data_IF_514995094715
#
_entry.id   IF_514995094715
#
_cell.length_a   1.000
_cell.length_b   1.000
_cell.length_c   1.000
_cell.angle_alpha   90.00
_cell.angle_beta   90.00
_cell.angle_gamma   90.00
#
_symmetry.space_group_name_H-M   'P 1'
#
loop_
_entity.id
_entity.type
_entity.pdbx_description
1 polymer ?
#
# COMPACT_ATOMS: atom_id res chain seq x y z
N UNK A 1 13.96 21.29 8.69
CA UNK A 1 13.72 20.22 8.04
C UNK A 1 12.25 20.09 6.91
N UNK A 2 12.52 19.69 5.71
CA UNK A 2 11.27 19.33 5.17
C UNK A 2 10.07 18.79 5.50
N UNK A 3 9.42 19.15 5.50
CA UNK A 3 8.30 17.35 5.59
C UNK A 3 8.10 16.58 4.70
N UNK A 4 9.02 15.32 4.65
CA UNK A 4 8.69 14.14 3.94
C UNK A 4 9.28 12.84 4.58
N UNK A 5 8.75 12.24 3.26
CA UNK A 5 8.98 10.76 3.41
C UNK A 5 10.03 10.52 1.78
N UNK A 6 10.59 9.90 2.01
CA UNK A 6 11.79 9.33 0.64
C UNK A 6 11.49 7.87 -0.06
N UNK A 7 11.42 6.86 1.13
CA UNK A 7 10.98 5.75 0.73
C UNK A 7 10.09 4.82 2.07
N UNK A 8 9.59 4.48 1.27
CA UNK A 8 9.03 3.28 2.92
C UNK A 8 8.94 2.13 1.59
N UNK A 9 9.96 1.52 2.82
CA UNK A 9 10.62 0.08 2.44
C UNK A 9 9.60 -0.87 3.30
N UNK A 10 9.31 -2.23 2.57
CA UNK A 10 8.01 -3.44 3.07
C UNK A 10 9.44 -4.47 3.01
N UNK A 11 9.55 -5.13 3.79
CA UNK A 11 10.00 -6.49 4.32
C UNK A 11 9.01 -7.57 3.51
N UNK A 12 9.73 -8.50 2.69
CA UNK A 12 8.56 -9.27 1.85
C UNK A 12 9.38 -10.17 1.78
N UNK A 13 8.59 -11.68 1.88
CA UNK A 13 9.22 -12.84 1.86
C UNK A 13 9.75 -13.63 0.01
N UNK A 14 8.76 -13.10 -0.58
CA UNK A 14 8.74 -13.38 -2.00
C UNK A 14 8.52 -12.49 -3.09
N UNK A 15 9.20 -11.95 -4.37
CA UNK A 15 9.26 -11.08 -5.03
C UNK A 15 8.62 -11.08 -5.93
N UNK A 16 8.01 -12.38 -6.82
CA UNK A 16 7.19 -13.27 -7.30
C UNK A 16 5.95 -12.60 -6.65
N UNK A 17 5.68 -13.19 -5.63
CA UNK A 17 4.37 -13.06 -4.66
C UNK A 17 3.83 -11.67 -4.54
N UNK A 18 4.78 -10.43 -4.15
CA UNK A 18 4.57 -9.54 -4.00
C UNK A 18 4.52 -8.49 -5.11
N UNK A 19 4.80 -8.95 -6.20
CA UNK A 19 4.91 -8.09 -7.25
C UNK A 19 3.68 -8.60 -7.90
N UNK A 20 3.01 -9.75 -8.18
CA UNK A 20 1.40 -10.13 -8.21
C UNK A 20 0.23 -9.52 -7.76
N UNK A 21 0.70 -9.03 -5.98
CA UNK A 21 -0.04 -8.06 -5.21
C UNK A 21 -0.24 -6.66 -6.10
N UNK A 22 1.07 -6.08 -5.33
CA UNK A 22 1.19 -4.79 -6.54
C UNK A 22 1.28 -4.14 -7.79
N UNK A 23 1.59 -5.27 -8.83
CA UNK A 23 1.71 -5.10 -9.86
C UNK A 23 0.66 -5.45 -10.70
N UNK A 24 -0.17 -6.46 -10.71
CA UNK A 24 -1.39 -7.70 -10.93
C UNK A 24 -2.19 -6.88 -10.38
N UNK A 25 -2.40 -6.59 -8.96
CA UNK A 25 -3.64 -6.35 -8.05
C UNK A 25 -3.90 -4.96 -8.37
N UNK A 26 -2.54 -3.92 -7.96
CA UNK A 26 -2.97 -2.49 -7.92
C UNK A 26 -2.55 -1.96 -9.05
N UNK A 27 -1.92 -2.52 -10.04
CA UNK A 27 -1.81 -2.19 -11.32
C UNK A 27 -0.23 -1.37 -11.81
N UNK A 28 0.37 -1.49 -10.64
CA UNK A 28 1.20 -0.33 -10.22
C UNK A 28 2.41 -1.15 -11.47
N UNK A 29 3.39 0.04 -12.13
CA UNK A 29 4.59 -0.97 -12.74
C UNK A 29 5.85 -0.02 -11.76
N UNK A 30 6.62 -1.56 -11.79
CA UNK A 30 8.06 -1.31 -11.20
C UNK A 30 9.22 -0.33 -11.95
N UNK A 31 9.34 0.62 -11.64
CA UNK A 31 10.61 1.45 -12.07
C UNK A 31 12.12 1.16 -11.93
N UNK A 32 12.18 0.41 -10.89
CA UNK A 32 13.46 -0.67 -10.85
C UNK A 32 13.10 -1.62 -10.05
N UNK A 33 14.05 -2.56 -10.72
CA UNK A 33 14.31 -4.53 -10.25
C UNK A 33 15.36 -5.02 -9.87
N UNK A 34 15.23 -6.27 -9.00
CA UNK A 34 16.53 -7.09 -8.78
C UNK A 34 15.76 -8.11 -8.38
N UNK A 35 16.69 -9.24 -7.92
CA UNK A 35 16.00 -10.73 -7.54
C UNK A 35 15.70 -10.37 -6.36
N UNK A 36 16.05 -9.00 -5.32
CA UNK A 36 16.00 -8.75 -3.87
C UNK A 36 15.14 -7.90 -3.87
N UNK A 37 14.66 -6.81 -4.61
CA UNK A 37 14.20 -5.46 -4.33
C UNK A 37 13.68 -4.87 -5.32
N UNK A 38 12.09 -4.38 -5.43
CA UNK A 38 11.02 -3.67 -6.24
C UNK A 38 10.35 -1.97 -6.06
N UNK A 39 10.92 -1.41 -6.71
CA UNK A 39 10.38 -0.17 -6.63
C UNK A 39 9.39 0.68 -7.37
N UNK A 40 8.54 1.18 -6.76
CA UNK A 40 7.22 1.61 -7.73
C UNK A 40 7.34 2.85 -7.14
N UNK A 41 7.57 3.99 -8.02
CA UNK A 41 7.09 5.25 -8.10
C UNK A 41 5.76 6.28 -7.66
N UNK A 42 6.03 6.62 -6.41
CA UNK A 42 5.08 6.93 -5.98
C UNK A 42 4.79 8.36 -6.21
N UNK A 43 3.84 9.50 -5.53
CA UNK A 43 3.58 10.71 -5.62
C UNK A 43 4.65 11.57 -4.69
N UNK A 44 5.78 11.95 -5.50
CA UNK A 44 6.82 12.13 -3.93
C UNK A 44 7.96 11.06 -3.42
N UNK A 45 7.62 10.25 -3.15
CA UNK A 45 8.20 9.02 -2.25
C UNK A 45 8.21 7.94 -3.21
N UNK A 46 9.07 6.90 -3.41
CA UNK A 46 9.86 5.66 -3.29
C UNK A 46 8.41 4.54 -2.51
N UNK A 47 7.66 3.62 -3.04
CA UNK A 47 7.67 2.19 -2.48
C UNK A 47 8.48 1.32 -2.30
N UNK A 48 9.12 0.60 -1.75
CA UNK A 48 9.99 -0.28 -2.20
C UNK A 48 9.69 -1.66 -1.16
N UNK A 49 9.71 -2.70 -2.07
CA UNK A 49 9.53 -4.22 -1.12
C UNK A 49 10.97 -4.67 -1.31
N UNK A 50 11.62 -5.34 -0.56
CA UNK A 50 12.47 -5.64 -0.22
C UNK A 50 12.27 -6.99 0.56
N UNK A 51 13.61 -7.93 0.36
CA UNK A 51 13.29 -9.29 0.99
C UNK A 51 13.86 -9.10 2.57
N UNK A 52 13.04 -9.88 3.18
CA UNK A 52 13.11 -9.30 4.89
C UNK A 52 14.83 -9.84 5.07
N UNK A 53 15.24 -10.98 4.77
CA UNK A 53 16.49 -11.20 5.28
C UNK A 53 17.86 -10.50 4.90
N UNK A 54 17.76 -9.20 3.66
CA UNK A 54 18.29 -8.24 2.91
C UNK A 54 18.10 -6.95 4.08
N UNK A 55 16.59 -6.38 3.88
CA UNK A 55 16.30 -5.20 5.05
C UNK A 55 16.36 -5.59 6.69
N UNK A 56 16.67 -6.79 7.51
CA UNK A 56 17.13 -7.11 8.64
C UNK A 56 18.79 -6.48 8.35
N UNK A 57 19.23 -6.90 7.48
CA UNK A 57 20.76 -6.76 7.32
C UNK A 57 21.33 -5.54 7.35
N UNK A 58 20.18 -4.54 6.39
CA UNK A 58 20.66 -3.02 6.47
C UNK A 58 20.56 -2.51 7.45
N UNK A 59 19.17 -2.75 8.21
CA UNK A 59 19.02 -2.21 9.19
C UNK A 59 19.87 -2.80 10.11
N UNK A 60 19.99 -3.53 10.40
CA UNK A 60 20.83 -4.51 11.91
C UNK A 60 19.84 -4.32 13.02
N UNK A 61 18.81 -4.80 12.26
CA UNK A 61 17.62 -5.00 13.42
C UNK A 61 16.66 -6.32 12.21
N UNK A 62 16.22 -6.91 13.64
CA UNK A 62 15.48 -8.06 13.11
C UNK A 62 13.62 -7.09 13.24
N UNK A 63 13.14 -7.91 11.83
CA UNK A 63 11.88 -7.53 11.45
C UNK A 63 10.87 -7.91 12.62
N UNK A 64 10.14 -7.26 12.80
CA UNK A 64 8.99 -7.08 13.32
C UNK A 64 7.57 -7.78 12.66
N UNK A 65 6.75 -8.27 13.41
CA UNK A 65 5.36 -8.31 12.73
C UNK A 65 4.95 -7.43 12.18
N UNK A 66 3.91 -7.10 10.99
CA UNK A 66 3.51 -6.48 10.45
C UNK A 66 2.25 -5.16 11.57
N UNK A 67 1.43 -4.91 11.64
CA UNK A 67 0.68 -4.44 12.43
C UNK A 67 0.21 -2.84 13.60
N UNK A 68 1.61 -2.26 13.54
CA UNK A 68 1.93 -1.16 14.38
C UNK A 68 1.00 0.07 13.11
N UNK A 69 1.23 -0.12 12.11
CA UNK A 69 0.70 1.05 11.11
C UNK A 69 0.14 0.55 9.79
N UNK A 70 -1.02 1.01 9.09
CA UNK A 70 -1.21 1.02 8.03
C UNK A 70 -0.93 1.81 6.65
N UNK A 71 -0.90 1.37 5.77
CA UNK A 71 -0.96 1.99 4.83
C UNK A 71 -1.88 2.63 3.83
N UNK A 72 -2.31 3.64 3.27
CA UNK A 72 -3.68 3.89 2.66
C UNK A 72 -3.61 4.44 0.98
N UNK A 73 -4.54 3.92 0.42
CA UNK A 73 -4.56 4.48 -0.67
C UNK A 73 -6.07 4.89 -1.03
N UNK A 74 -6.23 6.21 -1.28
CA UNK A 74 -7.83 6.48 -1.65
C UNK A 74 -8.04 6.48 -3.03
N UNK A 75 -9.22 5.60 -3.08
CA UNK A 75 -9.65 6.21 -4.52
C UNK A 75 -11.19 7.23 -4.69
N UNK A 76 -11.02 8.16 -6.26
CA UNK A 76 -11.95 8.79 -6.47
C UNK A 76 -13.34 8.50 -6.19
N UNK A 77 -14.00 7.65 -6.11
CA UNK A 77 -15.44 7.51 -5.66
C UNK A 77 -15.60 5.79 -4.70
N UNK A 78 -16.66 6.09 -4.32
CA UNK A 78 -17.28 5.12 -2.92
C UNK A 78 -17.22 3.71 -3.52
N UNK A 79 -17.89 3.73 -5.08
CA UNK A 79 -18.14 2.11 -5.89
C UNK A 79 -16.56 1.66 -5.95
N UNK A 80 -15.82 2.44 -5.80
CA UNK A 80 -14.47 1.52 -6.05
C UNK A 80 -13.68 1.17 -5.31
N UNK A 81 -14.24 1.24 -4.30
CA UNK A 81 -13.71 0.66 -2.81
C UNK A 81 -13.62 -0.38 -2.89
N UNK A 82 -14.81 -1.49 -2.64
CA UNK A 82 -14.77 -2.56 -2.73
C UNK A 82 -14.48 -3.67 -4.06
N UNK A 83 -14.63 -3.23 -4.90
CA UNK A 83 -14.32 -3.75 -5.78
C UNK A 83 -12.38 -3.97 -6.37
N UNK A 84 -11.59 -2.40 -5.72
CA UNK A 84 -10.50 -2.99 -5.19
C UNK A 84 -10.13 -3.40 -4.46
N UNK A 85 -10.79 -3.80 -3.67
CA UNK A 85 -10.34 -4.89 -2.07
C UNK A 85 -10.49 -6.33 -2.58
N UNK A 86 -11.41 -6.47 -3.07
CA UNK A 86 -11.77 -7.73 -3.99
C UNK A 86 -10.53 -8.18 -4.98
N UNK A 87 -10.11 -7.26 -5.58
CA UNK A 87 -9.29 -7.33 -6.45
C UNK A 87 -7.61 -7.60 -6.18
N UNK A 88 -7.17 -7.21 -4.89
CA UNK A 88 -6.08 -7.50 -4.46
C UNK A 88 -6.34 -8.52 -3.37
N UNK A 89 -7.40 -9.37 -2.79
CA UNK A 89 -7.96 -10.53 -2.43
C UNK A 89 -7.27 -11.00 -3.43
N UNK A 90 -8.26 -11.00 -4.62
CA UNK A 90 -7.82 -12.61 -5.60
C UNK A 90 -6.30 -12.31 -6.04
N UNK A 91 -5.53 -11.47 -6.06
CA UNK A 91 -3.87 -11.07 -6.43
C UNK A 91 -3.08 -11.45 -5.40
N UNK A 92 -3.15 -12.28 -4.38
CA UNK A 92 -2.35 -12.78 -3.03
C UNK A 92 -2.93 -11.84 -1.99
N UNK A 93 -3.35 -11.14 -2.15
CA UNK A 93 -4.25 -10.42 -0.27
C UNK A 93 -5.18 -11.19 0.10
N UNK A 94 -4.80 -10.99 1.34
CA UNK A 94 -6.26 -11.21 2.52
C UNK A 94 -7.36 -10.29 2.82
N UNK A 95 -8.55 -10.44 2.50
CA UNK A 95 -9.44 -9.31 3.02
C UNK A 95 -9.64 -8.91 4.66
N UNK A 96 -9.47 -8.10 5.00
CA UNK A 96 -9.31 -7.44 6.67
C UNK A 96 -10.61 -7.23 7.08
N UNK A 97 -11.16 -6.31 6.30
CA UNK A 97 -12.37 -5.49 6.73
C UNK A 97 -13.52 -5.31 5.01
N UNK A 98 -14.37 -5.67 5.24
CA UNK A 98 -15.64 -5.32 4.24
C UNK A 98 -15.52 -3.81 4.00
N UNK A 99 -15.90 -3.02 2.95
CA UNK A 99 -15.82 -1.73 3.22
C UNK A 99 -17.31 -1.61 3.52
N UNK A 100 -17.11 -0.29 4.44
CA UNK A 100 -18.23 -0.43 4.84
C UNK A 100 -18.14 1.45 5.59
N UNK A 101 -19.01 2.08 5.96
CA UNK A 101 -18.75 3.50 6.22
C UNK A 101 -18.63 3.68 7.59
N UNK A 102 -17.29 4.36 8.16
CA UNK A 102 -16.98 4.24 9.08
C UNK A 102 -17.94 5.76 10.26
N UNK A 103 -17.84 6.02 11.68
CA UNK A 103 -18.86 6.55 11.88
C UNK A 103 -18.41 8.22 11.58
N UNK A 104 -17.07 8.52 11.26
CA UNK A 104 -16.79 9.83 11.17
C UNK A 104 -16.56 10.39 8.95
N UNK A 105 -17.41 9.84 8.94
CA UNK A 105 -17.36 9.51 7.45
C UNK A 105 -16.51 9.03 6.12
N UNK A 106 -17.10 9.13 5.27
CA UNK A 106 -16.29 8.63 3.99
C UNK A 106 -16.61 6.83 4.12
N UNK A 107 -15.99 6.11 3.17
CA UNK A 107 -16.15 4.81 3.01
C UNK A 107 -15.30 3.84 2.90
N UNK A 108 -14.42 2.62 3.08
CA UNK A 108 -13.52 2.06 3.41
C UNK A 108 -13.44 0.97 4.05
N UNK A 109 -12.50 0.23 3.28
CA UNK A 109 -11.87 -1.08 3.84
C UNK A 109 -10.47 -1.65 3.90
N UNK A 110 -10.26 -2.74 4.31
CA UNK A 110 -8.63 -3.16 4.35
C UNK A 110 -8.61 -4.66 4.01
N UNK A 111 -7.34 -4.99 3.26
CA UNK A 111 -6.73 -5.50 2.96
C UNK A 111 -5.43 -6.04 3.43
N UNK A 112 -4.66 -7.25 3.90
CA UNK A 112 -3.47 -7.50 3.86
C UNK A 112 -2.59 -7.45 2.53
N UNK A 113 -1.27 -7.07 2.22
CA UNK A 113 -0.97 -7.64 0.81
C UNK A 113 -0.35 -8.78 1.57
N UNK A 114 0.34 -9.76 0.78
CA UNK A 114 0.99 -11.32 1.09
C UNK A 114 1.73 -11.54 2.39
N UNK A 115 2.61 -10.69 3.05
CA UNK A 115 3.65 -10.13 4.17
C UNK A 115 2.71 -9.71 4.58
N UNK A 116 1.03 -9.75 5.11
CA UNK A 116 0.29 -9.38 6.36
C UNK A 116 0.90 -7.85 6.59
N UNK A 117 1.19 -6.42 5.88
CA UNK A 117 1.05 -5.37 5.54
C UNK A 117 -0.45 -5.03 5.22
N UNK A 118 -0.92 -4.08 6.46
CA UNK A 118 -2.68 -4.03 6.15
C UNK A 118 -2.42 -2.62 5.08
N UNK A 119 -3.22 -2.55 4.38
CA UNK A 119 -3.77 -1.17 3.14
C UNK A 119 -5.37 -1.01 3.55
N UNK A 120 -5.29 0.22 3.67
CA UNK A 120 -6.24 0.88 3.75
C UNK A 120 -7.04 1.25 2.22
N UNK A 121 -8.41 0.66 2.06
CA UNK A 121 -8.49 1.39 0.58
C UNK A 121 -9.84 2.57 0.69
N UNK A 122 -9.80 3.50 0.50
CA UNK A 122 -10.66 4.26 1.38
C UNK A 122 -11.24 5.44 0.42
N UNK A 123 -12.78 5.95 0.06
CA UNK A 123 -12.91 7.18 -0.63
C UNK A 123 -12.83 8.09 0.79
N UNK A 124 -12.84 9.27 0.15
CA UNK A 124 -12.34 10.41 1.59
C UNK A 124 -12.92 11.16 1.24
N UNK A 125 -14.01 11.62 0.80
CA UNK A 125 -14.76 13.22 0.02
C UNK A 125 -13.79 14.40 0.80
N UNK A 126 -13.53 14.58 1.95
CA UNK A 126 -12.73 15.53 2.88
C UNK A 126 -11.75 15.80 2.16
N UNK A 127 -10.73 14.84 1.39
CA UNK A 127 -9.60 15.28 1.52
C UNK A 127 -9.03 14.94 -0.33
N UNK A 128 -9.32 15.85 -0.95
CA UNK A 128 -9.21 15.88 -2.51
C UNK A 128 -8.12 15.38 -3.15
N UNK A 129 -8.31 14.85 -4.19
CA UNK A 129 -7.02 14.08 -4.88
C UNK A 129 -6.65 14.96 -6.02
N UNK A 130 -5.94 15.35 -6.26
CA UNK A 130 -5.39 16.21 -7.57
C UNK A 130 -5.28 14.59 -8.91
N UNK A 131 -5.44 15.96 -10.05
CA UNK A 131 -5.30 15.17 -11.09
C UNK A 131 -4.05 14.63 -11.52
N UNK A 132 -2.86 14.62 -10.68
CA UNK A 132 -1.87 13.35 -10.76
C UNK A 132 -1.53 12.90 -9.36
N UNK A 133 -3.01 12.38 -8.65
CA UNK A 133 -3.37 11.28 -7.58
C UNK A 133 -2.40 11.94 -6.03
N UNK A 134 -2.04 12.99 -5.99
CA UNK A 134 -1.60 13.95 -4.72
C UNK A 134 -2.96 13.46 -3.98
N UNK A 135 -2.64 13.65 -2.77
CA UNK A 135 -4.12 13.82 -1.56
C UNK A 135 -3.13 15.29 -0.50
N UNK A 136 -4.18 15.80 -0.63
CA UNK A 136 -4.09 17.26 0.53
C UNK A 136 -5.37 17.28 1.48
N UNK A 137 -5.28 17.89 2.58
CA UNK A 137 -5.66 17.73 3.70
C UNK A 137 -7.00 18.96 3.18
N UNK A 138 -8.37 18.28 3.33
CA UNK A 138 -9.42 19.42 2.27
C UNK A 138 -9.65 20.76 3.54
N UNK A 139 -9.49 21.75 2.83
CA UNK A 139 -10.29 23.06 4.17
C UNK A 139 -11.32 23.62 2.96
#
# INVERSE_FOLDING_TARGET
MQQQISVITLGIADIARSKRFYGDGFGWKPVFETPEIVFYQMNGLMLGTWLGSALEADMQQDLARPGAFSLAHNVLTQQEVQPLLDRLAAHGGRLLRTADAPPHGGFRGYVADPDDHAWEIAYNPAWPIAPDGRVTFGL
#
